data_IF_760298760921
#
_entry.id   IF_760298760921
#
_cell.length_a   1.000
_cell.length_b   1.000
_cell.length_c   1.000
_cell.angle_alpha   90.00
_cell.angle_beta   90.00
_cell.angle_gamma   90.00
#
_symmetry.space_group_name_H-M   'P 1'
#
loop_
_entity.id
_entity.type
_entity.pdbx_description
1 polymer ?
#
# COMPACT_ATOMS: atom_id res chain seq x y z
N UNK A 1 15.90 -6.73 -17.94
CA UNK A 1 15.63 -6.67 -16.61
C UNK A 1 14.33 -6.49 -16.79
N UNK A 2 13.46 -7.73 -15.75
CA UNK A 2 12.09 -7.38 -15.72
C UNK A 2 11.80 -6.17 -15.05
N UNK A 3 11.14 -5.02 -15.60
CA UNK A 3 10.56 -3.99 -14.54
C UNK A 3 9.94 -4.39 -13.17
N UNK A 4 10.53 -3.83 -11.87
CA UNK A 4 9.82 -4.12 -10.73
C UNK A 4 8.25 -3.80 -10.83
N UNK A 5 7.50 -5.35 -10.16
CA UNK A 5 6.31 -4.54 -10.22
C UNK A 5 5.73 -3.75 -9.18
N UNK A 6 5.77 -2.26 -9.90
CA UNK A 6 6.02 -1.21 -8.74
C UNK A 6 4.20 -0.88 -9.09
N UNK A 7 3.99 -0.78 -7.63
CA UNK A 7 2.62 -0.69 -7.27
C UNK A 7 2.38 1.28 -7.00
N UNK A 8 3.55 1.98 -6.79
CA UNK A 8 3.73 2.98 -7.37
C UNK A 8 4.87 3.68 -6.80
N UNK A 9 5.19 4.79 -7.05
CA UNK A 9 6.50 5.68 -7.24
C UNK A 9 7.21 5.81 -5.69
N UNK A 10 8.38 6.20 -5.66
CA UNK A 10 8.74 6.31 -4.46
C UNK A 10 8.48 7.73 -4.04
N UNK A 11 7.94 7.71 -2.42
CA UNK A 11 7.91 8.69 -1.67
C UNK A 11 8.41 9.04 -0.94
N UNK A 12 9.39 10.45 -0.43
CA UNK A 12 10.41 11.10 -0.12
C UNK A 12 9.40 12.00 1.53
N UNK A 13 10.63 11.78 2.33
CA UNK A 13 10.20 12.53 3.26
C UNK A 13 10.42 13.66 3.44
N UNK A 14 10.07 14.97 3.68
CA UNK A 14 10.08 16.44 3.75
C UNK A 14 11.20 16.46 4.96
N UNK A 15 11.83 18.38 4.86
CA UNK A 15 12.31 18.61 5.88
C UNK A 15 13.20 18.13 6.75
N UNK A 16 13.41 17.55 7.83
CA UNK A 16 14.67 16.87 9.18
C UNK A 16 14.82 15.40 7.97
N UNK A 17 14.02 14.97 7.33
CA UNK A 17 14.60 13.87 6.46
C UNK A 17 14.58 13.90 5.23
N UNK A 18 14.67 15.01 4.68
CA UNK A 18 15.22 14.87 3.27
C UNK A 18 16.35 13.88 2.89
N UNK A 19 15.94 13.69 1.80
CA UNK A 19 17.13 12.22 1.08
C UNK A 19 16.14 10.80 1.88
N UNK A 20 15.58 10.51 2.37
CA UNK A 20 14.85 9.55 2.73
C UNK A 20 13.60 9.07 2.18
N UNK A 21 13.78 8.14 1.52
CA UNK A 21 12.29 8.30 1.13
C UNK A 21 11.86 6.16 0.75
N UNK A 22 10.79 5.88 0.90
CA UNK A 22 9.88 4.59 0.88
C UNK A 22 9.10 4.47 -0.45
N UNK A 23 9.08 3.18 -0.39
CA UNK A 23 8.00 2.73 -2.05
C UNK A 23 7.65 1.44 -1.26
N UNK A 24 6.13 1.10 -1.72
CA UNK A 24 6.03 -0.53 -2.10
C UNK A 24 5.78 -0.68 -3.58
N UNK A 25 6.62 -1.99 -3.41
CA UNK A 25 6.58 -2.67 -5.00
C UNK A 25 6.74 -4.52 -4.87
N UNK A 26 6.29 -4.82 -5.99
CA UNK A 26 6.66 -6.25 -6.17
C UNK A 26 5.18 -7.13 -5.52
N UNK A 27 4.31 -6.72 -5.59
CA UNK A 27 2.41 -7.04 -5.32
C UNK A 27 2.28 -7.74 -6.24
N UNK A 28 2.52 -9.09 -5.93
CA UNK A 28 1.97 -10.58 -6.33
C UNK A 28 0.98 -11.68 -5.57
N UNK A 29 0.24 -12.44 -6.34
CA UNK A 29 -0.22 -13.34 -5.73
C UNK A 29 0.80 -14.76 -4.95
N UNK A 30 0.99 -14.94 -4.23
CA UNK A 30 2.30 -15.74 -3.71
C UNK A 30 1.85 -16.71 -2.68
N UNK A 31 1.94 -17.94 -2.36
CA UNK A 31 2.34 -18.63 -1.34
C UNK A 31 3.22 -18.20 0.06
N UNK A 32 2.85 -18.22 1.21
CA UNK A 32 3.80 -18.20 2.33
C UNK A 32 4.67 -19.06 2.35
N UNK A 33 6.56 -18.98 2.82
CA UNK A 33 7.20 -20.13 2.75
C UNK A 33 7.12 -20.80 3.69
N UNK A 34 6.34 -20.90 5.20
CA UNK A 34 6.29 -21.65 6.07
C UNK A 34 5.28 -22.27 6.33
N UNK A 35 4.19 -22.12 5.50
CA UNK A 35 2.66 -22.53 5.07
C UNK A 35 1.73 -21.29 5.41
N UNK A 36 -0.03 -21.93 5.41
CA UNK A 36 -0.61 -21.01 5.57
C UNK A 36 -1.07 -20.71 7.31
N UNK A 37 -1.44 -19.63 7.61
CA UNK A 37 -2.05 -19.70 8.46
C UNK A 37 -3.65 -20.13 8.67
N UNK A 38 -3.87 -20.84 9.79
CA UNK A 38 -5.27 -21.35 9.66
C UNK A 38 -6.68 -19.75 9.75
N UNK A 39 -6.02 -19.25 10.15
CA UNK A 39 -6.63 -18.08 10.15
C UNK A 39 -7.31 -17.29 8.82
N UNK A 40 -6.03 -17.47 7.57
CA UNK A 40 -6.13 -17.45 6.25
C UNK A 40 -6.75 -18.29 5.78
N UNK A 41 -7.63 -19.24 5.88
CA UNK A 41 -8.51 -20.47 5.30
C UNK A 41 -9.19 -20.02 4.59
N UNK A 42 -9.40 -20.49 3.06
CA UNK A 42 -10.70 -19.44 2.20
C UNK A 42 -9.66 -18.55 1.75
N UNK A 43 -8.56 -17.61 2.01
CA UNK A 43 -8.10 -16.90 1.72
C UNK A 43 -7.20 -17.00 0.51
N UNK A 44 -6.84 -15.74 -0.10
CA UNK A 44 -6.04 -15.80 -1.67
C UNK A 44 -4.72 -15.21 -0.60
N UNK A 45 -3.23 -15.19 -0.29
CA UNK A 45 -2.33 -14.96 -0.31
C UNK A 45 -1.74 -14.20 -1.16
N UNK A 46 -0.72 -13.39 -0.83
CA UNK A 46 -0.28 -12.45 -1.36
C UNK A 46 1.30 -11.40 -1.07
N UNK A 47 1.78 -11.51 -1.98
CA UNK A 47 3.57 -10.73 -0.97
C UNK A 47 3.24 -9.27 -1.89
N UNK A 48 4.18 -8.51 -0.87
CA UNK A 48 4.81 -7.46 -1.03
C UNK A 48 5.87 -7.15 -0.72
N UNK A 49 6.41 -5.94 -0.78
CA UNK A 49 8.06 -5.30 -0.46
C UNK A 49 7.79 -3.82 -0.20
N UNK A 50 8.65 -3.66 1.02
CA UNK A 50 8.56 -1.98 1.68
C UNK A 50 9.63 -1.82 1.71
N UNK A 51 10.34 -0.61 0.45
CA UNK A 51 11.84 -0.81 0.87
C UNK A 51 12.18 0.18 1.18
N UNK A 52 12.99 0.79 1.87
CA UNK A 52 13.27 2.30 2.20
C UNK A 52 15.18 2.55 1.69
N UNK A 53 15.20 3.51 1.13
CA UNK A 53 15.99 4.35 0.93
C UNK A 53 16.74 5.42 1.56
N UNK A 54 17.71 5.38 1.53
CA UNK A 54 18.51 6.79 1.92
C UNK A 54 19.56 6.95 1.38
N UNK A 55 19.15 8.62 0.70
CA UNK A 55 19.94 9.59 -0.04
C UNK A 55 20.50 10.27 0.82
N UNK A 56 20.35 10.66 1.68
CA UNK A 56 20.99 11.64 2.67
C UNK A 56 22.44 11.26 3.29
N UNK A 57 22.64 12.10 3.57
CA UNK A 57 24.55 12.19 3.94
C UNK A 57 24.54 10.90 5.54
N UNK A 58 23.77 10.59 6.45
CA UNK A 58 24.03 10.03 7.54
C UNK A 58 23.24 8.88 7.69
N UNK A 59 23.85 7.71 8.11
CA UNK A 59 23.14 6.47 8.42
C UNK A 59 21.76 6.94 9.15
N UNK A 60 20.42 6.55 9.11
CA UNK A 60 19.37 6.39 9.80
C UNK A 60 18.78 4.64 10.34
N UNK A 61 18.46 5.12 11.62
CA UNK A 61 17.93 3.39 12.14
C UNK A 61 16.09 3.26 11.78
N UNK A 62 15.96 2.40 10.85
CA UNK A 62 14.53 2.20 10.23
C UNK A 62 14.18 1.39 11.44
N UNK A 63 12.87 1.17 11.50
CA UNK A 63 12.07 0.13 12.30
C UNK A 63 10.39 -0.01 11.00
N UNK A 64 10.31 -1.29 10.76
CA UNK A 64 9.57 -0.99 9.83
C UNK A 64 8.38 -2.69 10.52
N UNK A 65 7.59 -2.62 11.45
CA UNK A 65 7.15 -4.08 11.96
C UNK A 65 5.84 -3.91 11.78
N UNK A 66 4.90 -4.62 12.07
CA UNK A 66 3.52 -5.44 12.08
C UNK A 66 2.44 -4.23 12.18
N UNK A 67 2.87 -3.49 13.89
CA UNK A 67 1.57 -2.33 13.47
C UNK A 67 1.70 -1.29 12.75
N UNK A 68 2.94 -1.19 11.74
CA UNK A 68 3.23 0.03 11.32
C UNK A 68 2.91 -0.19 9.92
N UNK A 69 2.22 -1.12 9.57
CA UNK A 69 1.34 -1.68 8.18
C UNK A 69 0.00 -1.79 8.64
N UNK A 70 -1.07 -1.11 7.64
CA UNK A 70 -2.35 -1.38 7.55
C UNK A 70 -2.27 -1.67 6.00
N UNK A 71 -3.29 -2.90 6.07
CA UNK A 71 -3.63 -3.58 4.19
C UNK A 71 -5.46 -3.28 4.36
N UNK A 72 -5.66 -2.71 3.43
CA UNK A 72 -6.62 -2.80 3.16
C UNK A 72 -7.14 -3.04 1.76
N UNK A 73 -8.21 -4.02 1.68
CA UNK A 73 -9.07 -4.25 0.19
C UNK A 73 -10.54 -4.17 0.46
N UNK A 74 -10.84 -4.45 -1.04
CA UNK A 74 -12.37 -4.22 -1.50
C UNK A 74 -12.46 -2.58 -1.59
N UNK A 75 -13.56 -2.58 -1.94
CA UNK A 75 -14.18 -1.03 -2.14
C UNK A 75 -14.85 -0.39 -0.87
N UNK A 76 -14.80 -1.37 0.31
CA UNK A 76 -15.21 -0.88 1.42
C UNK A 76 -14.08 -0.75 2.45
N UNK A 77 -13.05 -1.17 2.35
CA UNK A 77 -12.15 -1.46 2.89
C UNK A 77 -11.76 -1.88 3.66
N UNK A 78 -12.11 -3.11 3.77
CA UNK A 78 -11.84 -4.70 4.64
C UNK A 78 -10.38 -4.92 5.24
N UNK A 79 -10.31 -5.02 5.89
CA UNK A 79 -8.52 -5.56 7.07
C UNK A 79 -8.21 -6.70 5.93
N UNK A 80 -7.02 -6.87 5.21
CA UNK A 80 -6.40 -7.91 5.00
C UNK A 80 -5.91 -8.67 6.32
N UNK A 81 -5.70 -10.08 6.32
CA UNK A 81 -4.94 -10.46 7.40
C UNK A 81 -3.35 -10.15 7.19
N UNK A 82 -2.49 -9.78 7.79
CA UNK A 82 -1.17 -9.55 7.72
C UNK A 82 -0.44 -10.90 8.45
N UNK A 83 0.35 -11.75 7.86
CA UNK A 83 0.71 -12.83 8.30
C UNK A 83 2.31 -12.34 8.66
N UNK A 84 2.25 -12.00 10.08
CA UNK A 84 3.56 -11.62 11.03
C UNK A 84 4.82 -12.86 10.87
N UNK A 85 4.29 -13.81 10.90
CA UNK A 85 5.42 -15.40 11.27
C UNK A 85 5.67 -15.70 10.17
N UNK A 86 5.12 -15.34 8.70
CA UNK A 86 5.84 -15.63 7.40
C UNK A 86 6.35 -14.11 6.09
N UNK A 87 6.11 -12.99 7.16
CA UNK A 87 6.66 -11.78 6.90
C UNK A 87 8.30 -11.32 7.59
N UNK A 88 9.27 -10.53 6.79
CA UNK A 88 10.46 -10.21 7.30
C UNK A 88 10.21 -8.69 7.57
N UNK A 89 10.52 -8.53 8.35
CA UNK A 89 9.98 -6.84 9.09
C UNK A 89 11.26 -6.28 8.74
N UNK A 90 11.78 -4.76 9.03
CA UNK A 90 13.18 -4.61 9.31
C UNK A 90 12.57 -3.42 10.78
N UNK A 91 13.66 -4.51 11.97
CA UNK A 91 13.53 -4.55 13.02
C UNK A 91 14.73 -3.69 14.00
N UNK A 92 15.02 -2.34 13.47
CA UNK A 92 15.80 -1.80 13.68
C UNK A 92 17.45 -1.81 13.29
N UNK A 93 17.25 -1.52 12.07
CA UNK A 93 18.31 -1.83 10.86
C UNK A 93 18.90 -0.43 10.43
N UNK A 94 19.91 -0.30 10.68
CA UNK A 94 20.88 1.44 9.86
C UNK A 94 21.26 1.56 8.66
N UNK A 95 20.06 2.31 7.84
CA UNK A 95 20.62 1.95 6.37
C UNK A 95 21.33 3.91 6.31
N UNK A 96 22.54 2.91 5.46
CA UNK A 96 23.54 4.28 5.85
C UNK A 96 23.78 4.44 4.30
N UNK A 97 24.07 5.39 3.74
CA UNK A 97 24.07 6.66 2.71
C UNK A 97 23.87 5.83 1.13
N UNK A 98 22.75 6.07 0.48
CA UNK A 98 22.92 5.74 -1.14
C UNK A 98 22.27 3.79 -0.75
N UNK A 99 21.98 3.23 0.82
CA UNK A 99 21.98 1.72 0.72
C UNK A 99 20.05 1.67 0.99
N UNK A 100 19.86 0.43 0.79
CA UNK A 100 18.45 0.24 1.47
C UNK A 100 18.06 -0.65 2.37
N UNK A 101 16.93 -0.88 2.94
CA UNK A 101 16.68 -2.10 3.05
C UNK A 101 15.20 -2.21 3.11
N UNK A 102 14.68 -3.77 3.32
CA UNK A 102 13.46 -3.98 2.25
C UNK A 102 12.92 -5.26 3.34
N UNK A 103 11.61 -5.33 3.30
CA UNK A 103 10.90 -6.04 4.17
C UNK A 103 9.93 -6.77 3.11
N UNK A 104 9.65 -7.74 3.21
CA UNK A 104 8.88 -9.31 2.87
C UNK A 104 8.00 -9.32 3.06
N UNK A 105 6.67 -8.65 3.20
CA UNK A 105 5.26 -8.82 3.78
C UNK A 105 4.25 -9.79 3.15
N UNK A 106 3.96 -10.61 3.84
CA UNK A 106 2.92 -11.44 3.22
C UNK A 106 1.50 -11.38 3.62
N UNK A 107 0.08 -11.12 3.44
CA UNK A 107 -0.82 -10.97 3.71
C UNK A 107 -1.75 -11.38 2.65
N UNK A 108 -3.10 -11.90 3.17
CA UNK A 108 -4.44 -12.81 2.85
C UNK A 108 -5.56 -12.06 2.64
N UNK A 109 -6.25 -11.90 2.01
CA UNK A 109 -7.64 -11.42 2.07
C UNK A 109 -8.36 -11.99 0.85
N UNK A 110 -9.95 -11.75 0.72
CA UNK A 110 -11.00 -12.65 -0.31
C UNK A 110 -10.39 -12.38 -1.48
N UNK A 111 -10.44 -13.46 -1.97
CA UNK A 111 -9.79 -13.19 -3.93
C UNK A 111 -10.89 -11.92 -4.75
N UNK A 112 -12.36 -12.00 -4.07
CA UNK A 112 -13.16 -11.07 -4.77
C UNK A 112 -12.64 -9.65 -4.44
N UNK A 113 -11.68 -9.62 -3.36
CA UNK A 113 -11.58 -7.78 -2.85
C UNK A 113 -10.32 -7.40 -3.35
N UNK A 114 -9.35 -8.63 -4.03
CA UNK A 114 -7.93 -7.67 -4.49
C UNK A 114 -7.79 -7.12 -5.88
N UNK A 115 -9.24 -6.77 -6.39
CA UNK A 115 -9.14 -5.56 -7.35
C UNK A 115 -9.13 -4.00 -6.70
N UNK A 116 -9.12 -4.29 -5.42
CA UNK A 116 -8.56 -2.97 -4.87
C UNK A 116 -7.81 -3.46 -3.86
N UNK A 117 -6.20 -2.77 -3.36
CA UNK A 117 -5.74 -3.55 -2.16
C UNK A 117 -4.84 -1.88 -2.17
N UNK A 118 -5.21 -1.33 -0.78
CA UNK A 118 -4.61 -0.19 -0.37
C UNK A 118 -3.51 -0.50 0.96
N UNK A 119 -2.33 -0.23 0.69
CA UNK A 119 -1.18 -0.49 1.23
C UNK A 119 -0.88 0.71 2.69
N UNK A 120 -1.16 1.30 3.42
CA UNK A 120 -0.59 2.16 4.45
C UNK A 120 0.83 2.05 5.13
N UNK A 121 1.85 2.55 5.22
CA UNK A 121 2.93 2.21 5.51
C UNK A 121 3.38 3.51 6.48
N UNK A 122 3.79 3.38 7.65
CA UNK A 122 4.15 4.43 8.67
C UNK A 122 5.59 3.69 9.79
N UNK A 123 6.73 4.45 8.99
CA UNK A 123 8.05 3.86 9.11
C UNK A 123 8.46 4.73 10.63
N UNK A 124 9.24 4.14 11.26
CA UNK A 124 9.57 4.62 12.49
C UNK A 124 11.39 5.05 12.08
N UNK A 125 12.14 6.44 11.88
CA UNK A 125 13.47 6.50 12.14
C UNK A 125 13.74 6.99 13.07
N UNK A 126 14.96 6.76 13.07
CA UNK A 126 15.72 7.60 14.33
C UNK A 126 14.69 7.83 15.75
N UNK A 127 14.12 6.46 16.25
CA UNK A 127 13.00 6.93 17.36
C UNK A 127 11.79 7.85 16.85
N UNK A 128 11.92 8.00 16.11
CA UNK A 128 10.77 9.07 15.61
C UNK A 128 9.88 8.61 14.56
N UNK A 129 8.61 8.61 14.40
CA UNK A 129 7.38 8.70 14.16
C UNK A 129 7.52 9.63 12.37
N UNK A 130 7.28 9.02 11.59
CA UNK A 130 7.08 9.70 10.04
C UNK A 130 5.69 10.26 9.53
N UNK A 131 5.51 10.63 8.84
CA UNK A 131 4.13 10.68 8.36
C UNK A 131 4.10 9.33 7.27
N UNK A 132 2.84 9.56 7.30
CA UNK A 132 2.23 8.08 6.60
C UNK A 132 2.07 8.21 5.00
N UNK A 133 2.27 7.06 4.37
CA UNK A 133 2.19 7.05 3.33
C UNK A 133 1.14 6.06 2.32
N UNK A 134 0.73 5.91 1.56
CA UNK A 134 -0.35 5.29 1.01
C UNK A 134 -0.04 4.32 -0.39
N UNK A 135 -0.05 3.22 -0.98
CA UNK A 135 0.02 2.96 -2.45
C UNK A 135 -1.53 2.34 -2.59
N UNK A 136 -1.74 2.47 -3.38
CA UNK A 136 -3.22 1.70 -3.93
C UNK A 136 -2.84 1.10 -5.34
N UNK A 137 -3.45 -0.31 -5.47
CA UNK A 137 -3.10 -1.16 -6.18
C UNK A 137 -4.58 -2.14 -6.61
N UNK A 138 -4.21 -3.03 -7.58
CA UNK A 138 -4.99 -3.61 -8.74
C UNK A 138 -4.36 -5.60 -8.44
N UNK A 139 -4.72 -6.64 -7.90
CA UNK A 139 -4.20 -7.76 -7.94
C UNK A 139 -4.41 -8.61 -9.40
N UNK A 140 -5.50 -8.44 -9.75
CA UNK A 140 -6.43 -8.88 -10.85
C UNK A 140 -5.88 -8.11 -12.23
N UNK A 141 -5.33 -7.35 -11.97
CA UNK A 141 -4.61 -6.42 -13.38
C UNK A 141 -3.53 -7.39 -13.74
N UNK A 142 -2.61 -7.85 -15.06
CA UNK A 142 -1.24 -8.12 -14.97
C UNK A 142 0.08 -6.68 -14.94
N UNK A 143 0.89 -7.43 -14.31
CA UNK A 143 2.54 -7.14 -13.52
C UNK A 143 2.59 -5.71 -14.55
N UNK A 144 2.78 -4.91 -14.08
CA UNK A 144 3.66 -3.66 -14.64
C UNK A 144 2.39 -2.43 -15.54
N UNK A 145 0.72 -3.10 -15.03
CA UNK A 145 -0.19 -1.74 -15.38
C UNK A 145 -0.50 -1.05 -14.00
N UNK A 146 0.49 -0.06 -13.56
CA UNK A 146 0.09 0.92 -12.61
C UNK A 146 -0.62 2.17 -13.38
N UNK A 147 -2.47 1.90 -12.56
CA UNK A 147 -3.05 2.95 -12.66
C UNK A 147 -2.36 3.81 -11.64
N UNK A 148 -1.81 4.99 -12.02
CA UNK A 148 -1.08 6.20 -11.02
C UNK A 148 -2.87 6.67 -10.43
N UNK A 149 -2.64 6.42 -8.98
CA UNK A 149 -3.55 6.52 -8.23
C UNK A 149 -3.86 8.05 -8.27
N UNK A 150 -3.48 9.10 -9.45
CA UNK A 150 -4.63 10.45 -9.36
C UNK A 150 -5.17 9.71 -10.53
N UNK A 151 -5.12 8.89 -10.95
CA UNK A 151 -6.25 8.28 -12.53
C UNK A 151 -7.77 7.72 -11.63
N UNK A 152 -7.37 7.32 -10.51
CA UNK A 152 -8.50 6.84 -9.61
C UNK A 152 -9.43 7.67 -9.39
N UNK A 153 -8.49 8.90 -8.62
CA UNK A 153 -9.65 10.28 -7.85
C UNK A 153 -10.70 10.23 -9.27
N UNK A 154 -9.99 10.43 -10.52
CA UNK A 154 -11.41 11.31 -11.00
C UNK A 154 -12.69 9.77 -11.76
N UNK A 155 -12.01 8.63 -11.20
CA UNK A 155 -13.54 7.64 -11.80
C UNK A 155 -14.52 7.81 -10.54
N UNK A 156 -14.03 8.27 -9.23
CA UNK A 156 -14.74 8.54 -8.19
C UNK A 156 -15.31 9.91 -8.08
N UNK A 157 -14.51 10.56 -9.03
CA UNK A 157 -15.21 12.74 -9.68
C UNK A 157 -16.73 12.21 -10.26
N UNK A 158 -15.93 11.07 -11.22
CA UNK A 158 -16.91 10.85 -12.31
C UNK A 158 -18.48 10.47 -11.58
N UNK A 159 -18.18 9.38 -10.74
CA UNK A 159 -19.14 8.77 -10.39
C UNK A 159 -20.34 9.30 -9.09
N UNK A 160 -19.47 10.54 -8.44
CA UNK A 160 -19.60 11.54 -7.89
C UNK A 160 -20.78 12.66 -8.86
N UNK A 161 -20.16 12.98 -9.58
CA UNK A 161 -20.53 13.90 -10.47
C UNK A 161 -21.82 13.10 -11.59
N UNK A 162 -22.19 12.32 -11.36
CA UNK A 162 -23.19 11.34 -11.79
C UNK A 162 -24.11 11.24 -10.69
N UNK A 163 -24.20 11.04 -9.32
CA UNK A 163 -24.72 11.00 -7.90
C UNK A 163 -25.12 12.26 -8.08
N UNK A 164 -24.80 13.39 -8.13
CA UNK A 164 -25.03 14.85 -7.91
C UNK A 164 -25.57 15.22 -8.99
N UNK A 165 -25.99 14.99 -10.56
CA UNK A 165 -26.54 15.20 -11.55
C UNK A 165 -27.98 14.61 -10.66
N UNK A 166 -28.00 13.49 -10.94
CA UNK A 166 -28.76 12.63 -10.69
C UNK A 166 -29.69 13.37 -9.10
N UNK A 167 -29.06 13.71 -8.33
CA UNK A 167 -29.64 14.13 -7.45
C UNK A 167 -30.49 15.66 -7.56
N UNK A 168 -29.33 16.36 -8.03
CA UNK A 168 -29.94 17.49 -8.65
C UNK A 168 -31.85 17.96 -9.45
N UNK A 169 -31.15 16.52 -10.02
CA UNK A 169 -32.48 16.58 -11.32
C UNK A 169 -33.66 16.02 -10.53
N UNK A 170 -33.50 14.97 -9.48
CA UNK A 170 -34.59 14.91 -8.47
C UNK A 170 -35.16 15.92 -7.92
N UNK A 171 -34.22 16.35 -7.72
CA UNK A 171 -35.13 17.80 -6.64
C UNK A 171 -35.60 18.99 -7.29
N UNK A 172 -35.22 18.94 -8.67
CA UNK A 172 -35.89 20.03 -9.56
C UNK A 172 -36.78 19.93 -9.88
N UNK A 173 -37.45 18.04 -10.10
CA UNK A 173 -38.80 17.67 -10.82
C UNK A 173 -39.79 17.20 -9.65
N UNK A 174 -38.93 17.41 -7.87
CA UNK A 174 -39.90 17.40 -6.62
C UNK A 174 -40.47 19.21 -6.49
N UNK A 175 -39.61 20.14 -7.09
CA UNK A 175 -39.66 21.63 -6.59
C UNK A 175 -41.12 22.28 -8.01
N UNK A 176 -42.01 21.41 -8.58
CA UNK A 176 -43.19 22.10 -9.03
C UNK A 176 -44.47 21.61 -8.76
N UNK A 177 -44.61 21.56 -7.26
CA UNK A 177 -45.59 21.71 -6.80
C UNK A 177 -46.06 22.87 -6.06
#
# INVERSE_FOLDING_TARGET
MREPNVIGDWQEYDQDRAGLRVRVHGLEKAEPPRGREEAAEGLTYFRFRVTVENRGPAPVGVHLEDGQLDVRTGADGESALLDWRNSQFIEGYDVYPLRRATAVLYAAAADTSLHRVDIQVHVRMDEEWTDRHLWSADLTLPAGVTETAAARADAGAADLAGQVSNYLRREAERGQG
#
